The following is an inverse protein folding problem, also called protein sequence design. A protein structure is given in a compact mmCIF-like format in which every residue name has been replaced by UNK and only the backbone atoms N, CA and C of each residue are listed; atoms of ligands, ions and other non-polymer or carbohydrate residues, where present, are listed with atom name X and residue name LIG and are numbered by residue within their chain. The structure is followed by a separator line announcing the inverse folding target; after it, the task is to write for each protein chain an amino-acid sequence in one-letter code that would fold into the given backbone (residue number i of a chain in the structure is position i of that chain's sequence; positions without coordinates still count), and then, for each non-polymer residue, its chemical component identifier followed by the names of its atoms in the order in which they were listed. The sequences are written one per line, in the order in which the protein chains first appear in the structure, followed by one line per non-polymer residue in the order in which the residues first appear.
data_IF_763800666397
#
_entry.id   IF_763800666397
#
_cell.length_a   1.000
_cell.length_b   1.000
_cell.length_c   1.000
_cell.angle_alpha   90.00
_cell.angle_beta   90.00
_cell.angle_gamma   90.00
#
_symmetry.space_group_name_H-M   'P 1'
#
loop_
_entity.id
_entity.type
_entity.pdbx_description
1 polymer ?
#
# COMPACT_ATOMS: atom_id res chain seq x y z
N UNK A 1 -13.60 -22.42 -22.34
CA UNK A 1 -15.14 -21.81 -21.24
C UNK A 1 -14.47 -22.21 -19.71
N UNK A 2 -13.77 -23.87 -19.99
CA UNK A 2 -13.54 -24.08 -18.88
C UNK A 2 -11.77 -23.60 -18.12
N UNK A 3 -11.21 -23.64 -19.01
CA UNK A 3 -9.28 -22.93 -18.81
C UNK A 3 -9.40 -20.97 -18.21
N UNK A 4 -10.77 -20.16 -18.76
CA UNK A 4 -10.89 -19.11 -18.29
C UNK A 4 -11.82 -19.34 -17.31
N UNK A 5 -13.03 -19.71 -16.87
CA UNK A 5 -13.62 -20.01 -15.43
C UNK A 5 -12.46 -20.43 -14.76
N UNK A 6 -11.56 -21.21 -14.89
CA UNK A 6 -10.60 -21.61 -13.95
C UNK A 6 -9.10 -20.49 -13.70
N UNK A 7 -9.31 -19.89 -14.67
CA UNK A 7 -7.97 -18.58 -14.42
C UNK A 7 -9.03 -17.28 -14.04
N UNK A 8 -10.01 -16.85 -14.01
CA UNK A 8 -10.59 -15.58 -13.87
C UNK A 8 -11.52 -15.68 -12.64
N UNK A 9 -11.97 -17.03 -12.31
CA UNK A 9 -12.68 -17.41 -10.80
C UNK A 9 -11.95 -18.11 -10.49
N UNK A 10 -11.31 -19.59 -10.13
CA UNK A 10 -10.85 -20.34 -9.61
C UNK A 10 -9.69 -19.85 -8.53
N UNK A 11 -8.22 -19.29 -9.25
CA UNK A 11 -7.58 -18.94 -9.42
C UNK A 11 -7.20 -18.15 -8.05
N UNK A 12 -8.00 -16.59 -8.79
CA UNK A 12 -8.34 -15.30 -7.80
C UNK A 12 -9.14 -16.00 -6.40
N UNK A 13 -9.83 -16.30 -6.36
CA UNK A 13 -10.39 -17.29 -5.33
C UNK A 13 -9.65 -17.67 -4.40
N UNK A 14 -8.79 -19.04 -4.77
CA UNK A 14 -7.71 -19.65 -4.01
C UNK A 14 -6.85 -18.71 -3.54
N UNK A 15 -6.43 -18.06 -4.57
CA UNK A 15 -5.06 -17.01 -3.82
C UNK A 15 -5.80 -15.85 -3.16
N UNK A 16 -6.88 -15.63 -3.16
CA UNK A 16 -7.29 -14.82 -1.99
C UNK A 16 -7.77 -15.48 -1.13
N UNK A 17 -8.01 -16.89 -0.45
CA UNK A 17 -8.42 -17.75 0.66
C UNK A 17 -6.67 -18.26 1.11
N UNK A 18 -5.93 -17.97 0.56
CA UNK A 18 -4.50 -18.22 0.64
C UNK A 18 -3.81 -16.83 1.09
N UNK A 19 -3.47 -15.80 0.11
CA UNK A 19 -3.11 -15.06 0.56
C UNK A 19 -3.76 -13.95 1.76
N UNK A 20 -5.20 -14.19 1.93
CA UNK A 20 -5.67 -13.47 3.16
C UNK A 20 -5.29 -13.73 4.27
N UNK A 21 -5.27 -15.19 4.62
CA UNK A 21 -5.04 -15.86 6.02
C UNK A 21 -3.41 -15.57 6.07
N UNK A 22 -2.86 -15.65 5.24
CA UNK A 22 -1.26 -15.60 5.60
C UNK A 22 -0.76 -13.62 5.69
N UNK A 23 -1.55 -13.34 5.18
CA UNK A 23 -1.34 -11.91 4.86
C UNK A 23 -2.46 -11.25 6.30
N UNK A 24 -3.74 -11.96 6.37
CA UNK A 24 -4.51 -11.15 7.52
C UNK A 24 -4.85 -12.45 8.71
N UNK A 25 -3.56 -12.84 9.41
CA UNK A 25 -3.88 -13.62 10.31
C UNK A 25 -3.64 -12.55 11.19
N UNK A 26 -4.78 -12.31 12.30
CA UNK A 26 -4.82 -11.47 13.49
C UNK A 26 -3.53 -11.78 14.71
N UNK A 27 -3.44 -13.39 14.58
CA UNK A 27 -2.02 -12.97 15.80
C UNK A 27 -1.07 -12.42 15.45
N UNK A 28 -0.92 -12.24 13.92
CA UNK A 28 -0.04 -11.29 12.89
C UNK A 28 -0.27 -9.62 12.79
N UNK A 29 -1.11 -9.15 13.39
CA UNK A 29 -1.66 -7.91 12.90
C UNK A 29 -0.19 -6.89 13.12
N UNK A 30 0.37 -6.97 14.39
CA UNK A 30 1.79 -6.29 14.22
C UNK A 30 2.81 -6.74 12.91
N UNK A 31 3.01 -7.95 12.71
CA UNK A 31 3.98 -8.22 11.61
C UNK A 31 3.30 -7.54 10.05
N UNK A 32 1.91 -7.95 10.01
CA UNK A 32 1.58 -6.78 8.54
C UNK A 32 1.61 -5.56 8.77
N UNK A 33 1.05 -5.03 10.19
CA UNK A 33 1.69 -3.60 10.30
C UNK A 33 3.09 -2.95 10.19
N UNK A 34 3.98 -4.53 10.52
CA UNK A 34 5.29 -4.42 9.89
C UNK A 34 5.74 -4.44 8.62
N UNK A 35 5.09 -5.08 8.17
CA UNK A 35 5.79 -5.60 6.96
C UNK A 35 4.66 -4.63 5.92
N UNK A 36 3.82 -4.23 5.88
CA UNK A 36 3.05 -2.90 5.18
C UNK A 36 3.18 -1.46 5.53
N UNK A 37 4.55 -1.68 5.93
CA UNK A 37 4.77 -0.18 6.60
C UNK A 37 5.45 1.14 5.62
N UNK A 38 4.59 1.62 5.39
CA UNK A 38 4.72 2.49 4.23
C UNK A 38 4.75 4.16 3.88
N UNK A 39 5.19 4.46 4.52
CA UNK A 39 5.27 6.29 4.70
C UNK A 39 5.61 7.18 3.87
N UNK A 40 4.72 8.14 3.24
CA UNK A 40 5.92 9.69 2.82
C UNK A 40 5.12 10.54 3.38
N UNK A 41 6.66 11.05 3.85
CA UNK A 41 7.09 12.26 5.07
C UNK A 41 7.37 13.71 3.97
N UNK A 42 6.96 14.42 4.28
CA UNK A 42 7.29 16.11 3.53
C UNK A 42 8.49 16.13 4.34
N UNK A 43 9.42 16.75 3.78
CA UNK A 43 10.78 17.47 4.82
C UNK A 43 10.40 18.29 5.51
N UNK A 44 9.60 19.57 4.92
CA UNK A 44 8.81 20.58 5.16
C UNK A 44 7.91 20.09 6.63
N UNK A 45 7.37 19.19 6.61
CA UNK A 45 6.55 18.58 7.74
C UNK A 45 7.23 18.44 9.02
N UNK A 46 8.48 17.46 8.64
CA UNK A 46 9.68 17.06 9.58
C UNK A 46 10.35 18.35 10.25
N UNK A 47 10.56 19.18 9.37
CA UNK A 47 10.99 20.46 10.09
C UNK A 47 9.97 21.42 11.16
N UNK A 48 8.95 20.92 11.06
CA UNK A 48 8.18 21.69 12.35
C UNK A 48 7.78 20.51 13.40
N UNK A 49 7.47 19.66 12.73
CA UNK A 49 7.32 18.22 13.89
C UNK A 49 8.52 17.67 13.81
N UNK A 50 9.21 17.80 15.02
CA UNK A 50 10.06 16.45 14.48
C UNK A 50 9.98 15.30 15.54
N UNK A 51 9.45 15.40 16.95
CA UNK A 51 9.03 14.62 17.30
C UNK A 51 7.84 13.53 16.84
N UNK A 52 7.28 14.13 15.92
CA UNK A 52 6.26 13.18 15.31
C UNK A 52 7.11 12.25 14.15
N UNK A 53 8.04 12.89 13.72
CA UNK A 53 8.50 12.48 12.46
C UNK A 53 9.97 11.24 13.21
N UNK A 54 10.75 11.90 14.59
CA UNK A 54 10.91 10.80 14.81
C UNK A 54 10.51 9.58 15.16
N UNK A 55 9.25 9.00 15.58
CA UNK A 55 8.64 7.92 15.53
C UNK A 55 8.90 6.96 14.28
N UNK A 56 8.59 8.07 13.23
CA UNK A 56 8.88 7.22 11.49
C UNK A 56 10.77 6.73 11.00
N UNK A 57 11.21 7.73 11.94
CA UNK A 57 12.53 8.21 11.84
C UNK A 57 13.40 6.60 11.80
N UNK A 58 13.46 7.18 13.55
CA UNK A 58 14.04 6.80 14.71
C UNK A 58 14.32 5.25 15.16
N UNK A 59 13.26 4.17 14.40
CA UNK A 59 12.78 3.57 15.54
C UNK A 59 14.55 2.22 14.48
N UNK A 60 15.34 2.14 15.82
CA UNK A 60 16.42 1.21 15.44
C UNK A 60 16.26 -0.57 15.12
N UNK A 61 15.37 -0.21 13.83
CA UNK A 61 14.50 -1.46 13.34
C UNK A 61 15.34 -1.97 11.99
N UNK A 62 15.90 -2.75 12.10
CA UNK A 62 16.57 -3.38 10.76
C UNK A 62 15.79 -3.80 9.65
N UNK A 63 14.86 -3.43 10.05
CA UNK A 63 13.77 -4.04 8.44
C UNK A 63 12.77 -2.59 8.00
N UNK A 64 13.36 -1.31 8.41
CA UNK A 64 13.00 -0.42 7.58
C UNK A 64 14.36 0.25 6.70
N UNK A 65 13.69 1.00 5.59
CA UNK A 65 14.65 1.10 4.59
C UNK A 65 14.00 3.03 4.89
N UNK A 66 15.20 3.58 4.60
CA UNK A 66 14.64 5.21 4.46
C UNK A 66 15.40 5.63 3.32
N UNK A 67 14.65 6.52 2.35
CA UNK A 67 14.99 7.45 0.91
C UNK A 67 14.50 8.73 1.00
N UNK A 68 15.61 9.47 1.27
CA UNK A 68 15.37 10.73 0.95
C UNK A 68 15.70 11.35 -0.51
N UNK A 69 14.53 12.07 -1.05
CA UNK A 69 14.82 12.67 -2.12
C UNK A 69 15.78 14.10 -2.37
N UNK A 70 16.10 13.65 -3.03
CA UNK A 70 16.82 15.23 -3.76
C UNK A 70 16.50 16.48 -4.06
N UNK A 71 15.69 15.77 -5.05
CA UNK A 71 15.40 16.84 -5.98
C UNK A 71 13.46 17.08 -5.20
N UNK A 72 12.83 16.51 -4.56
CA UNK A 72 11.73 16.49 -3.72
C UNK A 72 12.08 16.59 -2.75
N UNK A 73 10.66 17.45 -2.02
CA UNK A 73 11.08 17.78 -0.50
C UNK A 73 10.12 16.65 0.58
N UNK A 74 11.39 15.10 -0.02
CA UNK A 74 10.35 14.04 0.27
C UNK A 74 11.00 13.03 0.98
N UNK A 75 10.79 12.29 2.06
CA UNK A 75 11.14 11.37 2.86
C UNK A 75 9.96 9.86 2.85
N UNK A 76 10.70 9.05 2.23
CA UNK A 76 10.06 7.80 1.98
C UNK A 76 10.18 7.03 3.14
N UNK A 77 9.99 6.15 3.70
CA UNK A 77 10.09 5.10 4.74
C UNK A 77 9.31 4.26 4.70
N UNK A 78 10.14 2.93 4.37
CA UNK A 78 9.49 1.68 3.58
C UNK A 78 10.13 0.71 4.13
N UNK A 79 9.54 -0.56 4.29
CA UNK A 79 9.73 -1.88 4.63
C UNK A 79 11.28 -2.23 3.83
N UNK A 80 12.15 -2.70 4.09
CA UNK A 80 13.17 -3.28 3.26
C UNK A 80 12.82 -4.44 2.44
N UNK A 81 12.05 -5.48 2.11
CA UNK A 81 11.26 -5.72 1.12
C UNK A 81 10.74 -5.17 0.32
N UNK A 82 10.10 -3.76 0.31
CA UNK A 82 9.48 -3.04 -0.64
C UNK A 82 10.53 -2.50 -1.02
N UNK A 83 11.81 -1.40 -0.26
CA UNK A 83 12.81 -1.38 -0.98
C UNK A 83 13.44 -1.70 -1.73
N UNK A 84 13.75 -3.49 -1.98
CA UNK A 84 14.11 -4.19 -2.35
C UNK A 84 13.16 -4.46 -4.16
N UNK A 85 12.03 -4.47 -4.37
CA UNK A 85 11.06 -4.81 -5.21
C UNK A 85 11.38 -3.06 -5.88
N UNK A 86 10.82 -2.33 -5.14
CA UNK A 86 10.92 -0.72 -5.45
C UNK A 86 12.68 -0.47 -6.70
N UNK A 87 13.31 -1.05 -6.19
CA UNK A 87 14.68 -0.32 -6.75
C UNK A 87 14.77 -1.73 -7.71
N UNK A 88 13.96 -2.66 -7.76
CA UNK A 88 14.00 -4.09 -9.15
C UNK A 88 13.69 -3.15 -10.52
N UNK A 89 12.14 -2.78 -9.89
CA UNK A 89 11.14 -2.32 -10.96
C UNK A 89 12.01 -0.81 -11.42
N UNK A 90 12.28 -0.10 -10.84
CA UNK A 90 13.19 1.67 -10.91
C UNK A 90 13.94 0.79 -12.02
N UNK A 91 14.87 0.30 -11.53
CA UNK A 91 16.36 0.02 -12.01
C UNK A 91 15.94 -0.55 -13.38
N UNK A 92 15.24 -1.92 -13.50
CA UNK A 92 14.62 -2.26 -15.11
C UNK A 92 13.94 -1.24 -15.87
N UNK A 93 12.95 -0.35 -15.23
CA UNK A 93 12.47 0.87 -16.40
C UNK A 93 13.98 1.62 -16.52
N UNK A 94 14.51 1.84 -15.78
CA UNK A 94 15.51 3.48 -16.13
C UNK A 94 16.77 2.52 -17.04
N UNK A 95 16.97 1.06 -17.06
CA UNK A 95 18.00 0.56 -17.67
C UNK A 95 16.88 0.61 -19.21
N UNK A 96 15.99 0.22 -19.33
CA UNK A 96 14.77 0.09 -20.67
C UNK A 96 14.67 1.81 -21.14
N UNK A 97 14.89 2.46 -20.51
CA UNK A 97 14.38 3.86 -21.12
C UNK A 97 15.50 4.64 -21.63
N UNK A 98 15.51 4.95 -23.20
CA UNK A 98 16.29 5.96 -23.75
C UNK A 98 16.53 6.94 -23.18
N UNK A 99 17.17 7.26 -22.12
CA UNK A 99 17.38 8.54 -21.52
C UNK A 99 17.90 9.92 -22.41
N UNK A 100 18.61 9.62 -23.29
CA UNK A 100 19.32 10.46 -24.08
C UNK A 100 18.42 11.39 -25.26
N UNK A 101 17.34 10.43 -25.61
CA UNK A 101 16.58 10.30 -26.12
C UNK A 101 15.48 11.40 -25.75
N UNK A 102 15.24 11.03 -24.62
CA UNK A 102 14.19 12.11 -23.73
C UNK A 102 14.99 13.40 -23.36
N UNK A 103 16.12 13.67 -23.08
CA UNK A 103 16.68 14.30 -23.03
C UNK A 103 16.86 15.55 -23.92
N UNK A 104 16.75 15.04 -24.54
CA UNK A 104 17.15 15.51 -26.54
C UNK A 104 15.00 15.78 -26.98
N UNK A 105 14.60 15.31 -26.81
CA UNK A 105 13.13 15.94 -26.55
C UNK A 105 12.32 17.10 -25.80
N UNK A 106 13.00 16.75 -24.57
CA UNK A 106 13.08 17.66 -23.80
C UNK A 106 13.09 19.66 -24.00
N UNK A 107 14.77 19.18 -23.98
CA UNK A 107 15.42 20.55 -25.22
C UNK A 107 14.23 20.52 -25.89
N UNK A 108 14.13 20.15 -26.95
CA UNK A 108 13.59 20.84 -28.36
C UNK A 108 11.91 21.57 -27.67
N UNK A 109 11.58 21.01 -26.95
CA UNK A 109 10.22 21.04 -26.49
C UNK A 109 10.18 22.09 -25.56
N UNK A 110 11.01 22.63 -24.62
CA UNK A 110 11.42 23.80 -23.22
C UNK A 110 12.27 24.09 -23.61
N UNK A 111 13.34 24.41 -24.76
CA UNK A 111 13.99 25.41 -25.48
C UNK A 111 15.54 25.45 -24.33
N UNK A 112 15.23 24.47 -23.26
CA UNK A 112 16.41 24.68 -22.24
C UNK A 112 17.79 23.81 -22.55
N UNK A 113 19.14 23.84 -22.00
CA UNK A 113 20.29 23.31 -22.56
C UNK A 113 19.55 22.20 -21.15
N UNK A 114 19.86 21.21 -21.28
CA UNK A 114 19.65 20.12 -20.54
C UNK A 114 21.01 19.11 -20.67
N UNK A 115 21.99 19.05 -19.24
CA UNK A 115 23.26 18.63 -19.89
C UNK A 115 22.30 16.90 -19.21
N UNK A 116 22.87 16.14 -20.23
CA UNK A 116 22.28 14.13 -20.23
C UNK A 116 22.44 13.72 -18.81
N UNK A 117 23.99 14.27 -18.19
CA UNK A 117 23.93 13.31 -16.98
C UNK A 117 23.23 13.80 -15.64
N UNK A 118 23.02 15.36 -15.43
CA UNK A 118 22.12 15.89 -14.95
C UNK A 118 20.29 15.02 -15.54
N UNK A 119 20.28 14.87 -16.42
CA UNK A 119 18.90 14.70 -16.91
C UNK A 119 18.57 13.25 -16.01
N UNK A 120 19.48 12.29 -16.51
CA UNK A 120 19.25 11.27 -15.81
C UNK A 120 19.53 10.71 -14.58
N UNK A 121 20.36 11.77 -13.22
CA UNK A 121 19.85 11.40 -12.14
C UNK A 121 18.27 11.78 -11.94
N UNK A 122 17.98 12.97 -12.74
CA UNK A 122 16.51 13.58 -12.14
C UNK A 122 15.40 12.44 -12.76
N UNK A 123 15.70 12.20 -13.99
CA UNK A 123 14.70 11.42 -14.22
C UNK A 123 14.96 9.99 -13.59
N UNK A 124 15.70 9.58 -12.94
CA UNK A 124 15.84 7.84 -11.84
C UNK A 124 15.15 8.95 -11.03
N UNK A 125 15.13 9.40 -9.99
CA UNK A 125 14.75 10.20 -9.23
C UNK A 125 13.27 10.18 -9.32
N UNK A 126 12.72 10.92 -10.82
CA UNK A 126 11.59 11.32 -10.78
C UNK A 126 10.84 9.78 -11.04
N UNK A 127 11.25 8.68 -11.19
CA UNK A 127 10.45 7.52 -11.16
C UNK A 127 10.98 7.02 -10.04
N UNK A 128 11.42 7.34 -9.63
CA UNK A 128 11.40 5.84 -7.89
C UNK A 128 10.72 7.21 -7.05
N UNK A 129 10.33 8.51 -7.05
CA UNK A 129 9.48 9.18 -6.90
C UNK A 129 8.30 8.74 -7.42
N UNK A 130 7.68 8.92 -8.63
CA UNK A 130 5.99 8.04 -8.60
C UNK A 130 5.73 6.65 -8.10
N UNK A 131 6.66 5.88 -8.15
CA UNK A 131 6.87 4.71 -7.58
C UNK A 131 6.53 4.78 -6.21
N UNK A 132 7.64 5.73 -5.30
CA UNK A 132 6.70 5.86 -3.78
C UNK A 132 5.59 5.99 -3.41
N UNK A 133 5.31 7.16 -4.24
CA UNK A 133 3.67 7.95 -4.45
C UNK A 133 2.84 6.59 -4.66
N UNK A 134 2.94 5.75 -5.86
CA UNK A 134 2.01 4.74 -6.24
C UNK A 134 1.96 3.41 -5.27
N UNK A 135 2.97 3.20 -4.84
CA UNK A 135 2.96 2.14 -3.87
C UNK A 135 2.30 2.38 -2.83
N UNK A 136 2.25 3.49 -2.03
CA UNK A 136 2.06 4.15 -0.86
C UNK A 136 0.31 4.28 -0.80
N UNK A 137 -0.04 4.63 -2.15
CA UNK A 137 -1.45 4.68 -2.36
C UNK A 137 -1.94 3.18 -2.40
N UNK A 138 -1.37 2.31 -3.32
CA UNK A 138 -1.74 0.75 -3.53
C UNK A 138 -1.92 0.19 -1.96
N UNK A 139 -0.60 0.17 -1.17
CA UNK A 139 -0.77 -0.23 -0.13
C UNK A 139 -1.67 0.57 1.02
N UNK A 140 -2.24 1.59 0.64
CA UNK A 140 -3.22 2.46 1.81
C UNK A 140 -4.41 1.69 1.15
N UNK A 141 -4.71 1.38 0.47
CA UNK A 141 -5.71 1.52 -0.80
C UNK A 141 -6.35 -0.38 0.00
N UNK A 142 -5.10 -1.19 -0.21
CA UNK A 142 -4.88 -2.80 0.04
C UNK A 142 -5.67 -2.97 1.59
N UNK A 143 -4.61 -2.23 2.25
CA UNK A 143 -5.15 -2.05 3.75
C UNK A 143 -6.38 -1.64 4.37
N UNK A 144 -7.20 -0.41 3.54
CA UNK A 144 -8.43 -0.22 3.68
C UNK A 144 -9.39 -1.17 3.21
N UNK A 145 -9.24 -2.00 1.95
CA UNK A 145 -10.06 -2.96 1.25
C UNK A 145 -9.95 -4.31 2.73
N UNK A 146 -8.74 -4.80 2.92
CA UNK A 146 -8.72 -5.81 4.04
C UNK A 146 -9.40 -5.20 5.32
N UNK A 147 -9.44 -4.21 5.78
CA UNK A 147 -10.12 -3.79 7.28
C UNK A 147 -11.14 -3.51 6.72
N UNK A 148 -12.10 -3.13 5.53
CA UNK A 148 -13.35 -3.22 5.03
C UNK A 148 -14.06 -4.41 5.24
N UNK A 149 -13.89 -5.38 4.88
CA UNK A 149 -14.22 -6.87 4.52
C UNK A 149 -14.42 -7.58 5.79
N UNK A 150 -13.24 -7.29 6.88
CA UNK A 150 -13.27 -7.50 8.06
C UNK A 150 -14.11 -6.73 9.12
N UNK A 151 -14.79 -6.22 8.74
CA UNK A 151 -16.00 -5.27 9.26
C UNK A 151 -17.01 -5.94 8.61
N UNK A 152 -17.28 -5.73 7.67
CA UNK A 152 -18.58 -6.44 6.48
C UNK A 152 -18.41 -7.82 7.40
N UNK A 153 -17.51 -9.01 7.54
CA UNK A 153 -17.71 -10.07 8.02
C UNK A 153 -18.41 -9.60 9.74
N UNK A 154 -17.78 -8.87 10.13
CA UNK A 154 -17.52 -8.61 11.59
C UNK A 154 -19.82 -8.07 11.92
N UNK A 155 -20.08 -7.17 11.45
CA UNK A 155 -21.45 -6.44 11.55
C UNK A 155 -22.39 -7.92 10.66
N UNK A 156 -22.20 -8.43 10.05
CA UNK A 156 -22.72 -9.60 9.14
C UNK A 156 -23.07 -11.10 10.73
N UNK A 157 -22.01 -11.10 11.22
CA UNK A 157 -22.13 -11.95 12.06
C UNK A 157 -22.63 -11.11 13.46
N UNK A 158 -22.85 -10.39 13.74
CA UNK A 158 -23.33 -9.74 14.83
C UNK A 158 -25.29 -9.45 14.27
N UNK A 159 -25.24 -9.30 12.94
CA UNK A 159 -26.98 -8.99 12.94
C UNK A 159 -27.63 -10.78 12.78
N UNK A 160 -26.59 -11.63 12.49
CA UNK A 160 -26.89 -12.95 12.45
C UNK A 160 -27.07 -13.69 13.95
N UNK A 161 -25.92 -13.23 15.27
CA UNK A 161 -25.97 -14.13 15.69
C UNK A 161 -27.16 -12.88 16.96
N UNK A 162 -27.25 -11.19 17.02
CA UNK A 162 -28.27 -10.89 17.66
C UNK A 162 -29.79 -11.16 16.70
N UNK A 163 -29.66 -11.46 15.80
CA UNK A 163 -30.89 -12.06 14.65
C UNK A 163 -31.22 -13.00 15.88
N UNK A 164 -30.43 -14.11 15.70
CA UNK A 164 -31.01 -15.60 16.19
C UNK A 164 -31.53 -15.25 17.59
N UNK A 165 -30.65 -14.73 18.43
CA UNK A 165 -31.11 -14.49 19.68
C UNK A 165 -32.34 -13.33 20.00
N UNK A 166 -32.61 -12.61 19.13
CA UNK A 166 -34.52 -11.68 19.34
C UNK A 166 -35.27 -12.47 18.71
N UNK A 167 -35.18 -13.93 17.82
CA UNK A 167 -35.78 -14.40 17.07
C UNK A 167 -36.37 -15.64 17.77
N UNK A 168 -35.62 -15.72 18.97
CA UNK A 168 -35.92 -16.66 19.81
C UNK A 168 -36.73 -15.86 21.03
N UNK A 169 -36.74 -14.40 21.73
CA UNK A 169 -36.94 -14.18 22.32
C UNK A 169 -38.94 -13.40 21.31
N UNK A 170 -39.29 -13.83 20.41
CA UNK A 170 -40.42 -13.44 19.81
C UNK A 170 -40.95 -14.34 20.11
N UNK A 171 -40.93 -15.98 19.87
CA UNK A 171 -42.19 -16.63 20.09
C UNK A 171 -42.90 -16.93 21.25
N UNK A 172 -42.09 -16.69 22.89
CA UNK A 172 -42.28 -16.11 24.11
C UNK A 172 -43.25 -14.62 24.49
N UNK A 173 -42.83 -13.82 23.73
CA UNK A 173 -43.29 -12.50 23.56
C UNK A 173 -44.64 -12.74 22.97
N UNK A 174 -44.93 -13.43 22.09
CA UNK A 174 -46.36 -13.32 20.68
C UNK A 174 -47.72 -14.07 21.65
N UNK A 175 -46.79 -14.98 22.75
CA UNK A 175 -47.87 -15.69 23.55
C UNK A 175 -47.94 -15.15 24.72
N UNK A 176 -47.43 -14.25 25.66
CA UNK A 176 -47.95 -12.75 26.17
C UNK A 176 -48.57 -11.96 25.56
N UNK A 177 -48.67 -11.36 24.19
CA UNK A 177 -49.82 -10.29 23.89
C UNK A 177 -50.68 -11.26 23.05
N UNK A 178 -51.06 -13.17 23.17
CA UNK A 178 -52.32 -13.30 23.00
C UNK A 178 -52.84 -14.27 23.96
N UNK A 179 -52.50 -13.68 25.65
CA UNK A 179 -53.36 -13.93 26.95
C UNK A 179 -54.21 -12.67 26.85
#
# INVERSE_FOLDING_TARGET
ENVQYFLFFVVPIVASVVVIPYVVNPTTSEHFHKNFKVVVLSRSFCKINPSACSVYLESNQDWLAVRRFEYFELIHVRHKFIAMLEKVVVDGICWVTPTGLLARMVQMVLGVRVKEDEFVVIWHESVEFMFAVTFSVIFKTVRGMVVSRVLAFFILGMIITVGESWGRLIPPLGNLFES
#
